data_IF_183779373360
#
_entry.id   IF_183779373360
#
_cell.length_a   1.000
_cell.length_b   1.000
_cell.length_c   1.000
_cell.angle_alpha   90.00
_cell.angle_beta   90.00
_cell.angle_gamma   90.00
#
_symmetry.space_group_name_H-M   'P 1'
#
loop_
_entity.id
_entity.type
_entity.pdbx_description
1 polymer ?
#
# COMPACT_ATOMS: atom_id res chain seq x y z
N UNK A 1 -6.27 16.22 -10.88
CA UNK A 1 -4.78 16.09 -10.22
C UNK A 1 -5.07 15.11 -9.61
N UNK A 2 -3.34 14.74 -9.64
CA UNK A 2 -3.08 13.08 -9.16
C UNK A 2 -3.64 13.15 -7.23
N UNK A 3 -3.52 12.62 -6.60
CA UNK A 3 -3.21 13.12 -5.28
C UNK A 3 -3.20 11.56 -4.91
N UNK A 4 -1.94 11.49 -3.79
CA UNK A 4 -1.31 10.42 -3.24
C UNK A 4 -2.12 10.30 -2.04
N UNK A 5 -2.42 9.41 -1.47
CA UNK A 5 -3.10 9.24 0.58
C UNK A 5 -1.70 10.02 1.21
N UNK A 6 -2.21 10.11 2.53
CA UNK A 6 -1.03 10.04 3.19
C UNK A 6 -0.59 8.79 3.51
N UNK A 7 -1.55 7.74 3.14
CA UNK A 7 -0.74 6.65 3.64
C UNK A 7 0.90 6.04 2.32
N UNK A 8 0.20 6.66 1.43
CA UNK A 8 1.36 6.27 0.46
C UNK A 8 2.53 7.89 0.01
N UNK A 9 4.01 7.30 0.10
CA UNK A 9 4.70 8.10 -0.51
C UNK A 9 5.47 7.38 -1.61
N UNK A 10 5.94 8.71 -2.46
CA UNK A 10 6.64 8.36 -3.58
C UNK A 10 7.58 9.44 -3.58
N UNK A 11 9.08 8.72 -3.74
CA UNK A 11 10.00 9.30 -3.52
C UNK A 11 10.83 8.72 -4.84
N UNK A 12 11.19 9.96 -5.41
CA UNK A 12 12.01 9.52 -6.63
C UNK A 12 13.95 8.96 -6.12
N UNK A 13 14.16 10.57 -5.02
CA UNK A 13 15.80 10.13 -4.40
C UNK A 13 16.22 8.28 -3.86
N UNK A 14 14.43 7.66 -3.53
CA UNK A 14 15.10 6.46 -3.16
C UNK A 14 14.76 5.56 -3.41
N UNK A 15 13.47 5.32 -4.17
CA UNK A 15 12.90 4.15 -4.86
C UNK A 15 12.43 4.42 -6.25
N UNK A 16 13.33 5.53 -6.68
CA UNK A 16 13.02 5.68 -8.27
C UNK A 16 11.55 6.09 -8.73
N UNK A 17 10.75 6.32 -7.84
CA UNK A 17 9.25 6.81 -8.01
C UNK A 17 8.25 5.90 -7.36
N UNK A 18 8.75 4.71 -6.82
CA UNK A 18 8.00 3.48 -6.59
C UNK A 18 7.04 4.28 -5.24
N UNK A 19 6.03 3.80 -5.22
CA UNK A 19 5.08 4.10 -4.12
C UNK A 19 5.67 3.41 -3.10
N UNK A 20 5.65 3.81 -1.96
CA UNK A 20 6.13 3.14 -0.82
C UNK A 20 4.76 3.47 0.23
N UNK A 21 5.05 2.34 1.24
CA UNK A 21 3.84 2.93 2.85
C UNK A 21 4.67 4.20 3.10
N UNK A 22 4.10 4.99 3.62
CA UNK A 22 4.66 5.83 4.56
C UNK A 22 5.40 6.13 5.68
N UNK A 23 6.50 5.89 5.81
CA UNK A 23 7.80 6.24 6.46
C UNK A 23 8.16 4.93 6.67
N UNK A 24 8.05 4.41 5.31
CA UNK A 24 8.85 3.18 5.04
C UNK A 24 9.30 2.71 3.64
N UNK A 25 10.53 1.87 3.30
CA UNK A 25 10.72 1.60 2.36
C UNK A 25 9.87 0.25 1.29
N UNK A 26 8.54 0.08 2.23
CA UNK A 26 8.06 -1.41 1.71
C UNK A 26 7.61 -0.49 0.70
N UNK A 27 7.01 -0.94 -0.66
CA UNK A 27 6.12 -0.75 -1.96
C UNK A 27 5.21 -0.95 -1.74
N UNK A 28 4.30 -0.80 -2.03
CA UNK A 28 3.03 -0.79 -1.76
C UNK A 28 2.57 -2.27 -2.58
N UNK A 29 3.46 -2.25 -3.72
CA UNK A 29 3.64 -3.27 -5.36
C UNK A 29 3.39 -4.62 -4.25
N UNK A 30 4.32 -4.73 -3.11
CA UNK A 30 4.78 -6.37 -2.01
C UNK A 30 3.79 -6.45 -1.95
N UNK A 31 2.69 -5.41 -1.15
CA UNK A 31 1.38 -6.19 -0.78
C UNK A 31 0.16 -6.65 -1.96
N UNK A 32 0.39 -5.95 -2.63
CA UNK A 32 -0.58 -6.62 -3.78
C UNK A 32 0.08 -8.11 -4.47
N UNK A 33 1.54 -8.42 -4.69
CA UNK A 33 2.13 -9.50 -5.03
C UNK A 33 1.70 -10.58 -3.62
N UNK A 34 1.65 -9.96 -2.48
CA UNK A 34 1.61 -11.18 -1.29
C UNK A 34 0.11 -11.67 -1.48
N UNK A 35 -0.73 -10.77 -1.42
CA UNK A 35 -1.84 -10.97 -2.15
C UNK A 35 -2.44 -11.95 -2.82
N UNK A 36 -1.77 -11.23 -4.13
CA UNK A 36 -1.88 -12.69 -5.62
C UNK A 36 -1.09 -14.07 -5.17
N UNK A 37 -0.34 -14.07 -4.21
CA UNK A 37 0.29 -15.33 -4.34
C UNK A 37 -0.90 -15.81 -3.24
N UNK A 38 -1.63 -15.93 -2.77
CA UNK A 38 -2.55 -16.52 -1.77
C UNK A 38 -1.86 -16.01 -0.41
N UNK A 39 -1.71 -15.06 -0.20
CA UNK A 39 -1.03 -15.00 1.09
C UNK A 39 -1.39 -14.18 2.02
N UNK A 40 -1.79 -14.17 3.45
CA UNK A 40 -2.71 -13.48 4.14
C UNK A 40 -1.90 -11.85 4.61
N UNK A 41 -2.60 -11.35 4.99
CA UNK A 41 -2.08 -9.98 5.40
C UNK A 41 -1.25 -9.97 6.50
N UNK A 42 -1.45 -10.84 7.33
CA UNK A 42 -0.63 -11.19 8.59
C UNK A 42 0.72 -11.84 8.28
N UNK A 43 0.49 -12.48 7.35
CA UNK A 43 1.62 -12.84 6.52
C UNK A 43 2.76 -11.57 5.94
N UNK A 44 2.26 -10.85 5.65
CA UNK A 44 2.91 -9.55 4.63
C UNK A 44 3.21 -8.57 6.25
N UNK A 45 2.48 -8.45 6.87
CA UNK A 45 2.94 -7.85 8.54
C UNK A 45 4.21 -9.09 8.63
N UNK A 46 4.31 -9.55 9.03
CA UNK A 46 5.21 -11.09 9.66
C UNK A 46 6.66 -10.30 8.37
N UNK A 47 6.80 -10.50 7.34
CA UNK A 47 7.70 -9.51 6.53
C UNK A 47 8.28 -8.31 6.43
N UNK A 48 7.71 -7.48 7.00
CA UNK A 48 7.85 -6.04 6.83
C UNK A 48 7.00 -5.59 8.15
N UNK A 49 7.40 -5.61 9.35
CA UNK A 49 7.17 -5.30 10.56
C UNK A 49 6.62 -3.69 10.88
N UNK A 50 7.46 -2.74 9.94
CA UNK A 50 7.22 -1.71 9.64
C UNK A 50 5.92 -1.25 9.13
N UNK A 51 5.50 -1.62 8.69
CA UNK A 51 4.08 -1.73 8.25
C UNK A 51 3.20 -2.01 9.40
N UNK A 52 1.95 -1.15 9.99
CA UNK A 52 1.05 -1.81 10.55
C UNK A 52 0.09 -2.12 9.56
N UNK A 53 -0.81 -3.15 10.33
CA UNK A 53 -2.23 -3.61 9.98
C UNK A 53 -2.85 -2.49 9.68
N UNK A 54 -3.01 -1.04 10.70
CA UNK A 54 -4.18 0.06 10.17
C UNK A 54 -3.60 0.04 8.76
N UNK A 55 -2.69 0.54 8.96
CA UNK A 55 -2.27 1.08 7.58
C UNK A 55 -2.63 0.37 6.75
N UNK A 56 -2.17 -1.30 6.38
CA UNK A 56 -2.45 -1.96 4.72
C UNK A 56 -4.16 -1.65 5.29
N UNK A 57 -5.11 -1.76 5.94
CA UNK A 57 -6.83 -1.96 6.45
C UNK A 57 -7.02 -0.39 5.75
N UNK A 58 -6.53 0.51 6.10
CA UNK A 58 -6.76 2.05 5.43
C UNK A 58 -6.80 2.06 4.09
N UNK A 59 -5.31 1.39 3.86
CA UNK A 59 -5.39 1.72 2.20
C UNK A 59 -6.05 0.62 1.51
N UNK A 60 -6.21 -0.28 1.79
CA UNK A 60 -7.06 -1.55 0.99
C UNK A 60 -8.65 -0.63 1.04
N UNK A 61 -9.25 -0.12 2.01
CA UNK A 61 -10.18 0.71 2.12
C UNK A 61 -10.42 1.82 1.22
N UNK A 62 -9.34 2.52 1.17
CA UNK A 62 -9.12 4.13 0.08
C UNK A 62 -9.04 3.53 -1.48
N UNK A 63 -8.39 2.48 -1.76
CA UNK A 63 -8.27 1.76 -2.72
C UNK A 63 -9.77 1.25 -3.53
N UNK A 64 -10.68 0.57 -2.36
CA UNK A 64 -11.93 -0.07 -2.81
C UNK A 64 -12.98 1.30 -2.47
N UNK A 65 -13.19 1.88 -2.33
CA UNK A 65 -13.89 3.66 -2.43
C UNK A 65 -13.40 3.90 -3.52
N UNK A 66 -12.54 4.50 -3.87
CA UNK A 66 -11.74 4.80 -5.30
C UNK A 66 -12.79 3.72 -6.24
N UNK A 67 -12.36 2.90 -6.18
CA UNK A 67 -12.65 1.94 -7.28
C UNK A 67 -14.43 2.00 -7.47
N UNK A 68 -14.95 2.04 -6.18
CA UNK A 68 -16.45 1.88 -5.99
C UNK A 68 -17.16 3.18 -6.93
N UNK A 69 -16.29 4.25 -6.39
CA UNK A 69 -16.71 5.57 -6.46
C UNK A 69 -16.83 5.49 -8.40
N UNK A 70 -15.73 5.50 -8.58
CA UNK A 70 -15.42 5.93 -10.18
C UNK A 70 -16.15 4.73 -11.02
N UNK A 71 -17.36 3.89 -10.17
CA UNK A 71 -17.84 2.85 -11.47
C UNK A 71 -19.31 3.21 -11.07
N UNK A 72 -19.52 3.66 -9.94
CA UNK A 72 -21.47 4.09 -9.29
C UNK A 72 -21.51 5.62 -10.10
#
# INVERSE_FOLDING_TARGET
MAKYSPLINVSHETMSGVPVFSGTRVPIQTLFDYLKAGESIDDFLEGFPTVTRERVISLLEELEKELIDRVA
#
